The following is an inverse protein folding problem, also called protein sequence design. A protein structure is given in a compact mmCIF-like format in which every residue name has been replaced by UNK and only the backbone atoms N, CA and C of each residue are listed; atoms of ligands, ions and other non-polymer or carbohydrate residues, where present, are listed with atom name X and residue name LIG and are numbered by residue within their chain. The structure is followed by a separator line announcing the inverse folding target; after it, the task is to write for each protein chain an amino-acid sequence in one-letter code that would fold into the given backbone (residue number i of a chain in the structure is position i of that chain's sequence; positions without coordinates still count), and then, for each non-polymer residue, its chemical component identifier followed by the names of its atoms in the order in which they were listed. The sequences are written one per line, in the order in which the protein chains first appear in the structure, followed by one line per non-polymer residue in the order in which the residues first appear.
data_IF_871794431911
#
_entry.id   IF_871794431911
#
_cell.length_a   1.000
_cell.length_b   1.000
_cell.length_c   1.000
_cell.angle_alpha   90.00
_cell.angle_beta   90.00
_cell.angle_gamma   90.00
#
_symmetry.space_group_name_H-M   'P 1'
#
loop_
_entity.id
_entity.type
_entity.pdbx_description
1 polymer ?
#
# COMPACT_ATOMS: atom_id res chain seq x y z
N UNK A 1 14.06 -6.92 -19.74
CA UNK A 1 13.38 -5.63 -20.01
C UNK A 1 13.14 -5.23 -18.60
N UNK A 2 13.32 -4.14 -18.15
CA UNK A 2 13.01 -3.76 -16.85
C UNK A 2 11.66 -2.99 -16.71
N UNK A 3 10.84 -4.14 -16.03
CA UNK A 3 9.21 -4.04 -16.20
C UNK A 3 9.14 -3.76 -13.87
N UNK A 4 7.74 -2.99 -14.58
CA UNK A 4 7.19 -2.53 -12.58
C UNK A 4 7.13 -4.11 -12.02
N UNK A 5 7.09 -4.95 -12.32
CA UNK A 5 7.13 -6.24 -11.65
C UNK A 5 8.60 -6.39 -10.88
N UNK A 6 9.72 -5.73 -11.57
CA UNK A 6 10.94 -5.88 -11.21
C UNK A 6 11.01 -5.29 -10.03
N UNK A 7 9.58 -4.39 -9.45
CA UNK A 7 10.03 -3.33 -8.12
C UNK A 7 9.68 -3.98 -7.00
N UNK A 8 10.68 -4.19 -6.15
CA UNK A 8 10.70 -5.16 -5.00
C UNK A 8 9.13 -4.93 -4.40
N UNK A 9 8.76 -3.35 -3.63
CA UNK A 9 8.43 -2.91 -3.09
C UNK A 9 6.36 -3.45 -3.49
N UNK A 10 6.61 -3.28 -4.96
CA UNK A 10 5.20 -3.55 -6.25
C UNK A 10 4.70 -5.11 -5.76
N UNK A 11 6.05 -5.77 -5.82
CA UNK A 11 5.20 -7.02 -5.20
C UNK A 11 5.18 -7.66 -4.09
N UNK A 12 5.85 -6.65 -2.86
CA UNK A 12 5.09 -7.01 -1.87
C UNK A 12 4.31 -6.57 -1.24
N UNK A 13 3.99 -5.43 -1.86
CA UNK A 13 2.20 -4.94 -1.67
C UNK A 13 1.34 -5.75 -2.50
N UNK A 14 1.51 -6.22 -3.73
CA UNK A 14 0.58 -6.71 -4.25
C UNK A 14 -0.10 -8.23 -3.48
N UNK A 15 1.07 -8.89 -2.54
CA UNK A 15 1.07 -10.00 -2.25
C UNK A 15 -0.10 -9.93 -0.70
N UNK A 16 0.14 -8.57 -0.32
CA UNK A 16 -0.65 -8.11 0.45
C UNK A 16 -2.58 -7.92 0.53
N UNK A 17 -2.74 -7.75 -0.76
CA UNK A 17 -3.81 -7.15 -1.37
C UNK A 17 -4.96 -8.33 -0.98
N UNK A 18 -4.36 -9.52 -0.93
CA UNK A 18 -5.80 -10.77 -0.66
C UNK A 18 -5.43 -11.10 0.95
N UNK A 19 -4.98 -11.00 2.11
CA UNK A 19 -5.02 -10.43 3.07
C UNK A 19 -6.10 -9.52 3.43
N UNK A 20 -5.64 -8.78 2.67
CA UNK A 20 -6.64 -7.64 2.93
C UNK A 20 -7.98 -7.40 3.08
N UNK A 21 -8.16 -8.31 1.33
CA UNK A 21 -9.65 -8.49 1.20
C UNK A 21 -10.43 -9.51 1.87
N UNK A 22 -9.42 -10.13 2.43
CA UNK A 22 -10.27 -11.56 3.30
C UNK A 22 -10.84 -10.72 4.60
N UNK A 23 -10.07 -9.78 5.38
CA UNK A 23 -10.03 -9.08 6.01
C UNK A 23 -11.10 -8.04 6.37
N UNK A 24 -11.16 -7.32 5.03
CA UNK A 24 -12.42 -6.52 4.14
C UNK A 24 -13.97 -7.67 4.48
N UNK A 25 -13.80 -8.82 4.10
CA UNK A 25 -14.78 -9.59 3.98
C UNK A 25 -15.26 -9.62 5.12
N UNK A 26 -15.02 -9.58 6.41
CA UNK A 26 -15.14 -9.41 7.66
C UNK A 26 -16.28 -8.56 8.44
N UNK A 27 -15.80 -7.59 7.44
CA UNK A 27 -16.90 -6.05 7.45
C UNK A 27 -18.54 -6.20 7.92
N UNK A 28 -19.23 -6.00 8.70
CA UNK A 28 -20.42 -5.90 8.24
C UNK A 28 -21.07 -5.30 7.35
N UNK A 29 -21.65 -5.76 7.38
CA UNK A 29 -23.07 -4.64 5.73
C UNK A 29 -23.21 -3.41 6.54
N UNK A 30 -23.48 -3.33 7.57
CA UNK A 30 -23.82 -2.51 7.97
C UNK A 30 -22.85 -0.56 8.25
N UNK A 31 -21.36 -1.72 7.87
CA UNK A 31 -20.08 -0.31 7.72
C UNK A 31 -19.64 -0.89 6.30
N UNK A 32 -20.35 -1.00 5.23
CA UNK A 32 -19.49 -1.28 3.34
C UNK A 32 -19.18 -0.23 3.37
N UNK A 33 -18.82 1.25 3.96
CA UNK A 33 -18.18 2.49 3.03
C UNK A 33 -16.97 2.28 3.89
N UNK A 34 -16.47 1.64 4.98
CA UNK A 34 -15.56 1.39 5.63
C UNK A 34 -14.64 0.64 4.71
N UNK A 35 -15.63 -0.68 4.18
CA UNK A 35 -15.09 -1.91 3.93
C UNK A 35 -14.41 -1.44 2.14
N UNK A 36 -15.13 -0.30 1.14
CA UNK A 36 -14.86 -0.20 0.62
C UNK A 36 -13.70 1.05 0.63
N UNK A 37 -13.77 2.06 1.30
CA UNK A 37 -12.57 2.53 1.77
C UNK A 37 -10.95 2.37 2.09
N UNK A 38 -11.37 1.13 2.48
CA UNK A 38 -10.12 0.00 2.89
C UNK A 38 -9.34 -0.32 1.97
N UNK A 39 -10.34 -0.51 0.80
CA UNK A 39 -9.96 -1.58 -0.42
C UNK A 39 -9.23 -1.02 -1.36
N UNK A 40 -9.85 0.32 -1.51
CA UNK A 40 -9.67 0.84 -2.36
C UNK A 40 -8.33 1.94 -2.23
N UNK A 41 -7.90 2.28 -0.80
CA UNK A 41 -6.49 2.78 -0.44
C UNK A 41 -5.30 1.60 -0.66
N UNK A 42 -5.91 0.72 0.32
CA UNK A 42 -5.00 -0.57 -0.08
C UNK A 42 -4.47 -1.06 -2.09
N UNK A 43 -5.70 -0.92 -2.59
CA UNK A 43 -5.05 -1.00 -3.81
C UNK A 43 -4.54 -0.21 -4.87
N UNK A 44 -4.92 1.01 -4.08
CA UNK A 44 -4.33 2.31 -4.49
C UNK A 44 -2.77 2.29 -4.20
N UNK A 45 -2.41 1.73 -3.39
CA UNK A 45 -0.71 1.55 -3.65
C UNK A 45 -0.23 0.93 -4.71
N UNK A 46 -0.06 -0.44 -5.25
CA UNK A 46 0.57 -1.12 -6.49
C UNK A 46 0.28 -0.01 -7.52
N UNK A 47 -1.12 1.03 -7.51
CA UNK A 47 -1.80 1.43 -8.79
C UNK A 47 -0.69 2.74 -9.13
N UNK A 48 -0.77 3.23 -7.98
CA UNK A 48 0.27 4.39 -7.91
C UNK A 48 1.61 4.19 -8.48
N UNK A 49 2.66 3.04 -7.64
CA UNK A 49 3.68 2.70 -7.80
C UNK A 49 3.64 2.71 -9.21
N UNK A 50 2.59 1.59 -9.96
CA UNK A 50 3.01 1.69 -11.73
C UNK A 50 2.53 2.75 -12.76
N UNK A 51 1.92 3.79 -11.98
CA UNK A 51 1.42 4.89 -12.43
C UNK A 51 2.51 5.62 -12.50
N UNK A 52 3.51 5.50 -11.47
CA UNK A 52 4.84 6.24 -11.60
C UNK A 52 5.42 6.06 -12.68
N UNK A 53 6.13 4.68 -12.31
CA UNK A 53 6.65 3.61 -13.34
C UNK A 53 6.81 3.65 -14.79
N UNK A 54 5.36 4.10 -15.13
CA UNK A 54 4.83 4.60 -16.82
C UNK A 54 5.61 6.10 -17.16
N UNK A 55 5.33 6.43 -15.89
CA UNK A 55 5.80 7.95 -16.07
C UNK A 55 7.12 8.48 -15.72
N UNK A 56 8.47 7.52 -15.68
CA UNK A 56 9.79 7.66 -15.04
C UNK A 56 10.28 8.02 -15.47
N UNK A 57 9.92 8.44 -16.86
CA UNK A 57 10.95 9.70 -18.10
C UNK A 57 11.34 10.94 -17.02
N UNK A 58 10.11 11.26 -16.38
CA UNK A 58 9.94 12.58 -15.43
C UNK A 58 10.52 12.10 -13.95
N UNK A 59 11.44 12.50 -13.74
CA UNK A 59 12.11 12.29 -12.55
C UNK A 59 10.67 12.90 -11.12
N UNK A 60 10.30 13.79 -11.20
CA UNK A 60 9.58 15.01 -10.56
C UNK A 60 7.85 14.28 -10.63
N UNK A 61 7.01 13.83 -11.85
CA UNK A 61 6.09 13.15 -12.09
C UNK A 61 6.06 11.17 -11.02
N UNK A 62 7.97 10.91 -11.18
CA UNK A 62 7.59 9.61 -11.15
C UNK A 62 7.80 9.52 -9.63
N UNK A 63 8.76 10.55 -8.21
CA UNK A 63 8.65 11.12 -7.66
C UNK A 63 7.07 11.29 -6.57
N UNK A 64 6.36 12.17 -7.34
CA UNK A 64 4.84 12.56 -7.12
C UNK A 64 4.23 11.48 -7.13
N UNK A 65 4.10 10.10 -7.92
CA UNK A 65 3.34 9.07 -7.82
C UNK A 65 3.76 8.10 -6.47
N UNK A 66 4.93 8.43 -6.10
CA UNK A 66 5.43 7.15 -5.47
C UNK A 66 5.30 7.65 -3.55
N UNK A 67 5.02 9.24 -4.01
CA UNK A 67 4.55 9.98 -2.83
C UNK A 67 3.13 9.50 -2.36
N UNK A 68 2.13 9.48 -3.26
CA UNK A 68 0.80 9.15 -3.38
C UNK A 68 0.64 7.60 -3.09
N UNK A 69 1.73 6.87 -3.72
CA UNK A 69 1.20 5.76 -2.77
C UNK A 69 1.93 5.46 -1.15
N UNK A 70 2.65 6.18 -0.91
CA UNK A 70 2.92 6.28 0.84
C UNK A 70 1.48 6.74 1.08
N UNK A 71 0.77 8.20 0.65
CA UNK A 71 -0.28 8.75 1.33
C UNK A 71 -1.34 7.32 1.61
N UNK A 72 -1.32 6.26 0.42
CA UNK A 72 -2.33 5.35 0.17
C UNK A 72 -2.36 4.49 1.73
N UNK A 73 -0.62 3.87 1.20
CA UNK A 73 -0.46 2.83 2.10
C UNK A 73 -0.79 3.43 3.68
N UNK A 74 -0.49 4.92 4.20
CA UNK A 74 -0.71 5.48 5.54
C UNK A 74 -2.14 5.60 5.61
N UNK A 75 -3.28 5.65 4.82
CA UNK A 75 -4.83 5.36 4.76
C UNK A 75 -4.93 4.53 4.89
N UNK A 76 -4.18 3.19 4.58
CA UNK A 76 -4.55 1.99 4.71
C UNK A 76 -4.39 1.41 6.10
N UNK A 77 -3.52 1.97 6.40
CA UNK A 77 -2.85 1.87 7.99
C UNK A 77 -4.03 2.32 9.01
N UNK A 78 -4.43 3.61 8.32
CA UNK A 78 -5.64 3.94 9.19
C UNK A 78 -6.99 3.42 9.69
N UNK A 79 -7.29 3.07 8.19
CA UNK A 79 -8.46 2.59 7.85
C UNK A 79 -8.49 0.79 8.97
N UNK A 80 -7.24 0.18 9.19
CA UNK A 80 -7.18 -0.98 9.83
C UNK A 80 -6.93 -0.75 11.39
N UNK A 81 -6.51 0.99 11.77
CA UNK A 81 -6.69 0.96 12.99
C UNK A 81 -8.58 1.31 13.85
N UNK A 82 -9.26 2.03 12.40
CA UNK A 82 -10.53 2.39 12.64
C UNK A 82 -11.10 1.16 13.03
N UNK A 83 -10.61 -0.12 12.43
CA UNK A 83 -11.72 -1.77 12.20
C UNK A 83 -11.24 -2.36 13.69
N UNK A 84 -9.80 -1.65 14.55
CA UNK A 84 -9.41 -2.18 15.73
C UNK A 84 -10.48 -1.51 16.44
N UNK A 85 -10.58 -0.72 15.98
CA UNK A 85 -11.46 0.40 17.33
C UNK A 85 -12.65 -0.21 17.45
N UNK A 86 -13.45 -0.50 15.88
CA UNK A 86 -14.99 -0.82 15.74
C UNK A 86 -15.22 -2.24 16.57
N UNK A 87 -14.58 -3.06 17.12
CA UNK A 87 -14.56 -4.33 17.66
C UNK A 87 -15.87 -5.03 16.80
N UNK A 88 -15.96 -5.28 15.25
CA UNK A 88 -16.40 -6.10 14.50
C UNK A 88 -16.51 -7.39 15.02
N UNK A 89 -17.63 -8.19 15.22
CA UNK A 89 -17.23 -9.35 16.38
C UNK A 89 -16.60 -10.41 15.09
N UNK A 90 -16.56 -10.86 13.89
CA UNK A 90 -16.00 -11.52 12.87
C UNK A 90 -14.24 -11.17 12.72
N UNK A 91 -13.76 -9.87 13.02
CA UNK A 91 -12.46 -9.16 12.66
C UNK A 91 -11.74 -9.41 14.07
N UNK A 92 -10.18 -10.02 13.81
CA UNK A 92 -9.43 -10.26 14.88
C UNK A 92 -8.44 -9.31 15.13
N UNK A 93 -8.73 -8.28 15.96
CA UNK A 93 -7.22 -7.20 16.61
C UNK A 93 -5.89 -7.48 16.04
N UNK A 94 -5.48 -9.26 16.46
CA UNK A 94 -4.23 -9.48 15.81
C UNK A 94 -3.82 -9.55 14.20
N UNK A 95 -5.12 -9.87 13.85
CA UNK A 95 -5.11 -9.80 11.94
C UNK A 95 -4.93 -8.21 11.65
N UNK A 96 -5.65 -7.42 11.82
CA UNK A 96 -5.39 -5.90 11.84
C UNK A 96 -3.90 -5.56 12.53
N UNK A 97 -3.52 -6.09 13.51
CA UNK A 97 -2.16 -5.88 13.62
C UNK A 97 -0.95 -6.22 13.18
N UNK A 98 -0.93 -7.45 12.65
CA UNK A 98 0.20 -7.88 11.48
C UNK A 98 -0.52 -7.17 10.18
N UNK A 99 -1.38 -6.70 9.65
CA UNK A 99 -1.51 -6.00 8.37
C UNK A 99 -1.13 -4.47 8.55
N UNK A 100 -0.91 -3.36 9.46
CA UNK A 100 -0.57 -2.49 9.99
C UNK A 100 0.83 -2.45 9.32
N UNK A 101 1.36 -3.87 10.55
CA UNK A 101 3.15 -3.95 10.30
C UNK A 101 3.27 -4.48 8.97
N UNK A 102 2.66 -4.80 7.85
CA UNK A 102 3.40 -4.96 6.75
C UNK A 102 2.98 -4.03 6.25
N UNK A 103 2.04 -2.79 5.67
CA UNK A 103 1.87 -1.48 5.45
C UNK A 103 3.11 -0.87 5.69
N UNK A 104 3.40 -0.81 6.92
CA UNK A 104 4.07 0.21 7.34
C UNK A 104 5.40 -0.15 7.05
N UNK A 105 6.27 -1.36 6.54
CA UNK A 105 6.79 -1.52 6.16
C UNK A 105 7.22 -1.05 4.59
N UNK A 106 5.21 -1.24 4.13
CA UNK A 106 5.60 -1.10 2.60
C UNK A 106 5.83 0.69 2.20
N UNK A 107 5.53 1.50 3.67
CA UNK A 107 5.57 2.76 3.63
C UNK A 107 7.42 3.41 3.59
N UNK A 108 7.64 2.51 4.43
CA UNK A 108 9.22 2.74 4.39
C UNK A 108 9.75 2.50 3.54
N UNK A 109 9.89 0.74 2.74
CA UNK A 109 10.20 0.81 1.33
C UNK A 109 9.83 1.79 0.46
N UNK A 110 8.68 2.37 0.47
CA UNK A 110 8.95 3.57 -0.35
C UNK A 110 9.42 4.58 -0.27
N UNK A 111 9.57 5.41 1.02
CA UNK A 111 9.86 6.27 1.08
C UNK A 111 11.62 5.84 0.67
N UNK A 112 12.21 4.51 0.76
CA UNK A 112 13.85 4.36 0.52
C UNK A 112 13.99 4.77 -1.03
N UNK A 113 12.74 3.95 -1.80
CA UNK A 113 12.04 3.73 -3.04
C UNK A 113 12.60 5.46 -3.68
N UNK A 114 11.78 6.42 -3.07
CA UNK A 114 12.01 7.73 -3.63
C UNK A 114 13.10 8.40 -3.33
N UNK A 115 13.57 7.86 -2.48
CA UNK A 115 15.15 8.12 -1.70
C UNK A 115 15.98 8.01 -2.96
N UNK A 116 16.41 6.77 -3.53
CA UNK A 116 17.16 6.21 -4.50
C UNK A 116 16.59 6.65 -5.55
N UNK A 117 15.52 6.90 -5.98
CA UNK A 117 14.75 7.70 -7.33
C UNK A 117 15.73 9.11 -7.51
N UNK A 118 15.40 9.65 -6.57
CA UNK A 118 15.84 11.43 -6.41
C UNK A 118 17.67 11.42 -6.39
N UNK A 119 18.06 10.15 -6.36
CA UNK A 119 20.02 10.25 -6.33
C UNK A 119 20.00 9.57 -7.63
N UNK A 120 18.96 9.41 -8.36
CA UNK A 120 19.42 8.49 -9.34
C UNK A 120 20.66 6.77 -9.40
N UNK A 121 20.37 6.62 -8.07
CA UNK A 121 20.62 5.47 -7.70
C UNK A 121 20.23 4.25 -8.26
N UNK A 122 21.06 3.14 -9.41
CA UNK A 122 20.48 1.89 -9.71
C UNK A 122 19.30 1.09 -9.33
N UNK A 123 18.14 1.16 -10.22
CA UNK A 123 16.73 0.07 -9.22
C UNK A 123 17.90 -1.59 -8.43
N UNK A 124 18.21 -1.76 -9.07
CA UNK A 124 19.26 -3.26 -8.60
C UNK A 124 19.75 -2.79 -6.70
N UNK A 125 20.12 -1.64 -6.64
CA UNK A 125 20.45 -1.36 -5.22
C UNK A 125 19.24 -1.21 -4.03
N UNK A 126 17.90 -1.46 -4.97
CA UNK A 126 17.12 -1.04 -3.63
C UNK A 126 16.46 -1.79 -3.44
#
# INVERSE_FOLDING_TARGET
MYDVQDIKVYRNVLVLLEPLQRLASLIPRSDSRLKIQLLNAGRSVPAQIAEGFAKRRSQKEYRRFLEMAIGSSDETITHLRIIQLAHFPQVKIETCAALIKQFTIISKQLNKYIQAVSKNIPRSDI
#
